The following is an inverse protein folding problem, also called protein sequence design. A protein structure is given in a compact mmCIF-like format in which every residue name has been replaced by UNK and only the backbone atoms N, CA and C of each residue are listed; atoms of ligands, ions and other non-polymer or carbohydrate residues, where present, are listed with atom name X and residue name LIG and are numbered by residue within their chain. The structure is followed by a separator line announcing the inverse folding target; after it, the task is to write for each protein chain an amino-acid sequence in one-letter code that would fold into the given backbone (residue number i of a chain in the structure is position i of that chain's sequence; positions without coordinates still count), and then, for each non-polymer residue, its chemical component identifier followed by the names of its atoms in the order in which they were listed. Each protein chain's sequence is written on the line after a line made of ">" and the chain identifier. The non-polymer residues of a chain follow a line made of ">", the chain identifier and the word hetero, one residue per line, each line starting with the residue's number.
data_IF_357890833857
#
_entry.id   IF_357890833857
#
_cell.length_a   1.000
_cell.length_b   1.000
_cell.length_c   1.000
_cell.angle_alpha   90.00
_cell.angle_beta   90.00
_cell.angle_gamma   90.00
#
_symmetry.space_group_name_H-M   'P 1'
#
loop_
_entity.id
_entity.type
_entity.pdbx_description
1 polymer ?
#
# COMPACT_ATOMS: atom_id res chain seq x y z
N UNK A 1 44.22 -47.70 -26.52
CA UNK A 1 44.44 -46.31 -26.69
C UNK A 1 43.01 -45.38 -26.72
N UNK A 2 42.35 -45.70 -27.30
CA UNK A 2 40.69 -45.17 -28.34
C UNK A 2 40.06 -44.66 -26.57
N UNK A 3 40.13 -45.31 -25.96
CA UNK A 3 38.66 -44.73 -24.55
C UNK A 3 39.13 -43.80 -23.91
N UNK A 4 40.51 -43.20 -23.78
CA UNK A 4 41.23 -42.64 -23.16
C UNK A 4 40.64 -40.84 -23.32
N UNK A 5 40.54 -40.35 -25.26
CA UNK A 5 40.39 -39.46 -25.58
C UNK A 5 38.35 -39.21 -25.42
N UNK A 6 37.36 -40.08 -25.40
CA UNK A 6 36.17 -39.86 -25.16
C UNK A 6 35.89 -39.37 -24.18
N UNK A 7 36.75 -39.75 -22.54
CA UNK A 7 36.45 -39.38 -21.23
C UNK A 7 36.46 -37.99 -21.32
N UNK A 8 37.65 -36.81 -21.95
CA UNK A 8 38.15 -35.56 -21.82
C UNK A 8 37.09 -35.47 -22.75
N UNK A 9 36.64 -35.79 -23.77
CA UNK A 9 35.76 -34.69 -24.60
C UNK A 9 34.02 -34.49 -23.75
N UNK A 10 34.20 -35.48 -23.23
CA UNK A 10 32.57 -35.63 -22.15
C UNK A 10 32.97 -34.35 -21.08
N UNK A 11 33.95 -35.10 -20.35
CA UNK A 11 34.20 -33.50 -19.82
C UNK A 11 34.00 -32.53 -19.33
N UNK A 12 34.77 -32.03 -21.06
CA UNK A 12 34.43 -30.83 -21.41
C UNK A 12 33.34 -29.75 -22.38
N UNK A 13 32.39 -31.45 -23.25
CA UNK A 13 31.15 -31.13 -23.40
C UNK A 13 29.78 -30.43 -21.86
N UNK A 14 30.10 -31.34 -21.08
CA UNK A 14 29.20 -30.74 -20.27
C UNK A 14 28.98 -29.63 -19.49
N UNK A 15 30.36 -29.13 -19.28
CA UNK A 15 30.11 -27.29 -18.79
C UNK A 15 29.86 -26.38 -19.73
N UNK A 16 30.27 -27.25 -20.96
CA UNK A 16 29.80 -26.29 -22.25
C UNK A 16 28.59 -25.98 -22.60
N UNK A 17 27.63 -27.60 -22.27
CA UNK A 17 25.88 -27.55 -22.68
C UNK A 17 25.50 -26.31 -21.59
N UNK A 18 26.10 -26.68 -20.03
CA UNK A 18 25.35 -26.10 -19.20
C UNK A 18 25.45 -24.09 -19.26
N UNK A 19 26.38 -24.05 -19.85
CA UNK A 19 27.02 -22.46 -19.66
C UNK A 19 26.29 -22.38 -21.03
N UNK A 20 25.81 -22.82 -22.06
CA UNK A 20 25.01 -22.43 -23.44
C UNK A 20 23.29 -22.33 -22.90
N UNK A 21 23.31 -23.21 -21.54
CA UNK A 21 21.51 -23.43 -21.84
C UNK A 21 21.52 -22.70 -20.87
N UNK A 22 22.12 -21.76 -19.68
CA UNK A 22 22.08 -20.65 -18.78
C UNK A 22 21.79 -19.72 -19.56
N UNK A 23 22.18 -19.30 -20.75
CA UNK A 23 22.07 -17.60 -21.65
C UNK A 23 20.88 -18.03 -22.40
N UNK A 24 20.49 -19.34 -22.92
CA UNK A 24 19.31 -19.53 -23.81
C UNK A 24 17.82 -19.38 -23.20
N UNK A 25 17.77 -19.37 -21.64
CA UNK A 25 16.46 -19.50 -21.06
C UNK A 25 16.66 -17.98 -20.08
N UNK A 26 17.54 -17.19 -20.55
CA UNK A 26 17.45 -15.67 -19.47
C UNK A 26 16.31 -14.98 -20.83
N UNK A 27 15.72 -14.37 -19.71
CA UNK A 27 14.10 -13.13 -20.72
C UNK A 27 14.84 -11.81 -19.58
N UNK A 28 14.14 -11.34 -20.63
CA UNK A 28 13.85 -9.92 -19.96
C UNK A 28 12.51 -9.40 -19.91
N UNK A 29 12.29 -8.80 -18.37
CA UNK A 29 10.53 -8.50 -18.38
C UNK A 29 10.58 -6.63 -18.54
N UNK A 30 9.29 -7.10 -19.58
CA UNK A 30 9.40 -5.38 -19.82
C UNK A 30 7.95 -5.26 -19.30
N UNK A 31 7.62 -4.32 -18.67
CA UNK A 31 6.27 -3.71 -18.63
C UNK A 31 6.04 -2.49 -18.12
N UNK A 32 4.58 -2.31 -17.50
CA UNK A 32 3.93 -1.24 -17.39
C UNK A 32 3.67 -1.59 -15.94
N UNK A 33 2.97 -0.76 -15.03
CA UNK A 33 2.42 -0.33 -13.84
C UNK A 33 1.41 0.96 -13.81
N UNK A 34 0.72 0.10 -13.25
CA UNK A 34 -0.91 1.05 -13.42
C UNK A 34 -1.78 1.53 -12.18
N UNK A 35 -1.97 2.39 -11.84
CA UNK A 35 -3.13 2.51 -10.84
C UNK A 35 -4.53 1.96 -11.58
N UNK A 36 -5.01 0.73 -10.44
CA UNK A 36 -5.91 -0.32 -11.17
C UNK A 36 -7.64 0.47 -10.58
N UNK A 37 -7.57 2.51 -10.24
CA UNK A 37 -8.15 3.41 -10.01
C UNK A 37 -8.52 4.49 -10.87
N UNK A 38 -7.30 4.55 -11.33
CA UNK A 38 -7.22 6.00 -12.11
C UNK A 38 -6.95 5.96 -13.45
N UNK A 39 -6.25 4.55 -13.85
CA UNK A 39 -5.26 3.93 -15.14
C UNK A 39 -3.95 4.85 -15.02
N UNK A 40 -3.39 5.73 -14.25
CA UNK A 40 -2.37 6.71 -14.18
C UNK A 40 -1.07 5.65 -13.77
N UNK A 41 -0.27 6.20 -14.31
CA UNK A 41 1.25 5.15 -14.85
C UNK A 41 1.62 5.49 -13.03
N UNK A 42 2.01 4.63 -12.26
CA UNK A 42 2.95 4.44 -10.65
C UNK A 42 4.50 4.63 -10.51
N UNK A 43 4.60 5.43 -11.11
CA UNK A 43 6.00 5.85 -11.26
C UNK A 43 7.30 5.42 -9.67
N UNK A 44 8.03 5.27 -9.95
CA UNK A 44 9.13 4.63 -8.64
C UNK A 44 8.56 3.70 -8.15
N UNK A 45 7.77 2.70 -8.28
CA UNK A 45 7.52 1.63 -7.84
C UNK A 45 8.21 0.39 -7.76
N UNK A 46 9.03 0.15 -6.67
CA UNK A 46 9.89 -1.37 -6.82
C UNK A 46 9.12 -2.49 -7.64
N UNK A 47 10.11 -2.89 -8.63
CA UNK A 47 9.64 -4.28 -9.03
C UNK A 47 10.86 -4.99 -8.59
N UNK A 48 11.36 -6.32 -8.43
CA UNK A 48 11.84 -7.11 -7.86
C UNK A 48 11.93 -8.12 -8.16
N UNK A 49 12.74 -8.93 -8.45
CA UNK A 49 13.35 -10.69 -8.11
C UNK A 49 14.33 -11.03 -7.88
N UNK A 50 13.91 -11.55 -6.63
CA UNK A 50 14.88 -11.68 -5.60
C UNK A 50 15.93 -10.95 -4.92
N UNK A 51 17.01 -10.87 -5.07
CA UNK A 51 17.64 -9.61 -4.48
C UNK A 51 17.94 -8.35 -5.48
N UNK A 52 17.24 -8.36 -7.03
CA UNK A 52 17.65 -7.21 -7.69
C UNK A 52 16.12 -6.54 -7.66
N UNK A 53 16.60 -5.32 -7.70
CA UNK A 53 15.00 -4.42 -8.11
C UNK A 53 15.53 -3.49 -9.01
N UNK A 54 14.60 -2.92 -9.60
CA UNK A 54 14.58 -1.95 -10.95
C UNK A 54 13.31 -0.85 -10.08
N UNK A 55 13.38 0.23 -10.22
CA UNK A 55 12.01 1.35 -10.16
C UNK A 55 11.49 1.88 -11.66
N UNK A 56 10.42 1.80 -11.61
CA UNK A 56 9.39 2.55 -12.71
C UNK A 56 9.59 3.74 -12.93
N UNK A 57 9.97 4.23 -14.43
CA UNK A 57 10.22 5.66 -14.72
C UNK A 57 8.79 6.64 -14.49
N UNK A 58 8.86 7.75 -15.50
CA UNK A 58 7.80 8.06 -15.00
C UNK A 58 6.08 8.16 -15.56
N UNK A 59 6.63 7.03 -16.64
CA UNK A 59 5.70 6.57 -17.41
C UNK A 59 5.32 5.08 -16.81
N UNK A 60 5.58 4.97 -15.83
CA UNK A 60 4.95 3.61 -14.95
C UNK A 60 5.97 2.12 -15.72
N UNK A 61 7.19 2.58 -16.47
CA UNK A 61 7.91 1.42 -17.24
C UNK A 61 8.78 0.61 -16.39
N UNK A 62 8.61 -0.21 -16.40
CA UNK A 62 10.17 -1.25 -16.15
C UNK A 62 11.14 -2.03 -16.81
N UNK A 63 12.05 -2.18 -16.95
CA UNK A 63 12.88 -3.28 -17.64
C UNK A 63 13.64 -3.89 -16.54
N UNK A 64 13.96 -5.60 -16.43
CA UNK A 64 14.71 -6.64 -15.72
C UNK A 64 15.22 -7.51 -16.06
N UNK A 65 16.64 -7.09 -16.59
CA UNK A 65 16.94 -8.21 -17.30
C UNK A 65 17.60 -9.31 -16.73
N UNK A 66 17.78 -10.73 -17.56
CA UNK A 66 18.24 -11.74 -17.10
C UNK A 66 17.45 -12.07 -16.01
N UNK A 67 16.06 -12.39 -16.41
CA UNK A 67 15.50 -13.39 -15.60
C UNK A 67 14.99 -14.70 -16.20
N UNK A 68 15.50 -15.69 -15.60
CA UNK A 68 14.84 -17.16 -15.83
C UNK A 68 13.35 -17.11 -16.65
N UNK A 69 12.72 -18.05 -17.49
CA UNK A 69 11.24 -18.21 -17.93
C UNK A 69 11.10 -18.44 -16.73
N UNK A 70 9.21 -17.95 -16.78
CA UNK A 70 8.31 -18.53 -16.22
C UNK A 70 8.74 -17.50 -14.98
N UNK A 71 9.81 -17.10 -14.44
CA UNK A 71 10.26 -15.99 -13.61
C UNK A 71 8.99 -15.45 -12.73
N UNK A 72 8.84 -15.10 -11.41
CA UNK A 72 7.64 -14.21 -11.12
C UNK A 72 7.74 -12.88 -10.84
N UNK A 73 7.66 -11.89 -10.87
CA UNK A 73 8.76 -10.49 -10.00
C UNK A 73 7.30 -9.72 -9.27
N UNK A 74 7.91 -9.74 -8.46
CA UNK A 74 7.00 -9.12 -6.82
C UNK A 74 6.90 -6.91 -7.07
N UNK A 75 5.98 -6.41 -6.99
CA UNK A 75 6.18 -5.15 -7.58
C UNK A 75 4.86 -4.43 -6.26
N UNK A 76 5.42 -3.51 -5.04
CA UNK A 76 5.07 -3.26 -3.95
C UNK A 76 5.24 -1.62 -4.00
N UNK A 77 4.77 -0.88 -4.32
CA UNK A 77 4.50 0.65 -4.00
C UNK A 77 4.04 0.80 -3.03
N UNK A 78 4.77 1.88 -2.49
CA UNK A 78 4.21 2.60 -0.85
C UNK A 78 2.18 2.75 -1.08
N UNK A 79 1.21 2.14 -0.72
CA UNK A 79 -0.15 2.94 -0.51
C UNK A 79 -0.39 1.81 -1.92
N UNK A 80 -0.06 1.07 -2.11
CA UNK A 80 -0.80 0.18 -2.50
C UNK A 80 -0.64 -1.50 -2.27
N UNK A 81 -1.25 -2.94 -1.93
CA UNK A 81 -1.31 -3.90 -1.91
C UNK A 81 -0.18 -4.09 -2.91
N UNK A 82 0.52 -5.06 -2.42
CA UNK A 82 1.81 -5.84 -3.11
C UNK A 82 1.17 -6.65 -3.90
N UNK A 83 1.99 -6.90 -5.70
CA UNK A 83 1.20 -7.75 -6.04
C UNK A 83 2.59 -8.70 -7.35
N UNK A 84 2.16 -9.79 -7.22
CA UNK A 84 3.07 -11.15 -7.96
C UNK A 84 2.81 -11.08 -8.90
N UNK A 85 3.24 -10.91 -9.97
CA UNK A 85 3.10 -10.94 -11.37
C UNK A 85 4.26 -11.96 -12.41
N UNK A 86 3.80 -12.50 -13.31
CA UNK A 86 4.66 -13.47 -14.51
C UNK A 86 5.64 -12.17 -14.87
N UNK A 87 6.64 -12.40 -15.50
CA UNK A 87 7.82 -11.56 -15.78
C UNK A 87 7.71 -11.13 -16.78
N UNK A 88 6.24 -11.87 -17.97
CA UNK A 88 5.99 -11.78 -19.05
C UNK A 88 4.99 -10.72 -19.24
N UNK A 89 4.30 -10.60 -18.01
CA UNK A 89 3.09 -9.49 -18.31
C UNK A 89 3.27 -8.04 -18.48
N UNK A 90 3.08 -7.63 -19.42
CA UNK A 90 3.44 -6.31 -20.41
C UNK A 90 2.56 -5.08 -19.19
N UNK A 91 1.27 -5.48 -18.99
CA UNK A 91 0.65 -4.33 -18.02
C UNK A 91 0.25 -4.99 -16.82
N UNK A 92 0.81 -4.40 -15.68
CA UNK A 92 0.31 -4.53 -14.18
C UNK A 92 -0.58 -4.05 -13.52
N UNK A 93 -1.47 -3.99 -13.12
CA UNK A 93 -2.53 -2.86 -12.31
C UNK A 93 -2.49 -2.93 -10.59
N UNK A 94 -2.42 -2.12 -9.98
CA UNK A 94 -2.30 -2.37 -8.78
C UNK A 94 -3.11 -1.45 -8.25
N UNK A 95 -3.96 -2.37 -6.50
CA UNK A 95 -4.67 -1.91 -6.10
C UNK A 95 -4.50 -0.39 -4.71
N UNK A 96 -4.61 0.65 -5.35
CA UNK A 96 -4.25 1.37 -4.15
C UNK A 96 -5.03 1.02 -2.74
N UNK A 97 -4.21 1.39 -1.62
CA UNK A 97 -5.26 1.59 -0.13
C UNK A 97 -4.78 2.83 0.50
N UNK A 98 -3.60 3.59 -0.38
CA UNK A 98 -3.67 4.40 0.74
C UNK A 98 -3.02 5.39 -0.30
N UNK A 99 -3.39 6.75 -0.04
CA UNK A 99 -2.59 8.08 -0.58
C UNK A 99 -1.76 8.72 0.20
N UNK A 100 -0.22 8.48 -0.21
CA UNK A 100 0.61 10.03 0.55
C UNK A 100 0.75 11.11 0.00
N UNK A 101 0.58 12.17 1.18
CA UNK A 101 0.89 13.75 0.46
C UNK A 101 2.20 14.09 1.53
N UNK A 102 2.44 14.88 0.67
CA UNK A 102 3.56 15.67 1.37
C UNK A 102 3.12 17.66 1.21
N UNK A 103 2.56 18.00 2.34
CA UNK A 103 2.05 19.48 2.39
C UNK A 103 3.31 20.27 2.78
N UNK A 104 3.19 21.18 2.14
CA UNK A 104 4.75 22.42 2.10
C UNK A 104 3.83 23.70 2.19
N UNK A 105 4.79 24.51 3.04
CA UNK A 105 4.15 26.15 3.14
C UNK A 105 4.35 26.56 2.08
N UNK A 106 3.59 27.49 1.47
CA UNK A 106 3.75 28.45 0.35
C UNK A 106 4.95 29.65 0.34
N UNK A 107 5.72 29.77 -0.74
CA UNK A 107 7.04 30.22 -0.44
C UNK A 107 7.45 29.97 0.29
N UNK A 108 8.10 28.97 0.66
CA UNK A 108 8.74 28.76 2.07
C UNK A 108 10.18 28.62 2.19
N UNK A 109 10.51 28.97 0.99
CA UNK A 109 12.39 28.82 0.13
C UNK A 109 12.61 27.50 -0.09
N UNK A 110 13.78 27.22 -0.95
CA UNK A 110 14.25 25.87 -1.13
C UNK A 110 15.26 25.22 -0.25
N UNK A 111 15.50 24.03 0.49
CA UNK A 111 14.18 23.11 0.23
C UNK A 111 12.55 23.90 0.93
N UNK A 112 11.91 23.37 0.24
CA UNK A 112 9.97 23.75 1.03
C UNK A 112 9.80 23.18 2.21
N UNK A 113 9.61 23.83 3.26
CA UNK A 113 9.01 24.07 4.26
C UNK A 113 7.82 22.61 4.56
N UNK A 114 8.35 22.05 5.13
CA UNK A 114 7.03 21.51 5.84
C UNK A 114 5.72 21.69 6.44
N UNK A 115 4.51 21.82 6.25
CA UNK A 115 3.42 22.13 7.38
C UNK A 115 3.25 21.27 8.40
N UNK A 116 3.11 21.53 9.81
CA UNK A 116 2.91 21.03 10.39
C UNK A 116 1.24 20.58 10.69
N UNK A 117 1.50 19.17 11.18
CA UNK A 117 -0.30 18.09 11.56
C UNK A 117 -0.79 18.82 10.59
N UNK A 118 -0.79 18.41 8.91
CA UNK A 118 -1.89 18.61 8.60
C UNK A 118 -2.90 17.65 8.31
N UNK A 119 -4.06 18.11 7.85
CA UNK A 119 -5.28 16.81 7.68
C UNK A 119 -5.76 16.42 6.17
N UNK A 120 -6.00 15.37 6.24
CA UNK A 120 -7.04 16.04 4.66
C UNK A 120 -8.49 14.49 5.24
N UNK A 121 -9.64 15.60 4.52
CA UNK A 121 -10.83 14.88 4.55
C UNK A 121 -11.51 14.90 2.99
N UNK A 122 -12.36 13.88 3.22
CA UNK A 122 -13.33 14.01 1.97
C UNK A 122 -14.59 14.25 2.78
N UNK A 123 -15.65 15.81 1.94
CA UNK A 123 -16.69 15.69 2.84
C UNK A 123 -16.14 15.95 4.67
N UNK A 124 -17.36 15.71 5.13
CA UNK A 124 -17.16 15.56 6.32
C UNK A 124 -16.13 14.14 6.84
N UNK A 125 -15.72 13.38 6.79
CA UNK A 125 -14.79 12.21 6.86
C UNK A 125 -13.47 12.66 6.99
N UNK A 126 -12.67 12.57 8.03
CA UNK A 126 -11.19 12.78 8.19
C UNK A 126 -10.86 11.42 7.33
N UNK A 127 -9.97 11.77 6.76
CA UNK A 127 -9.31 10.58 5.96
C UNK A 127 -7.85 9.98 6.77
N UNK A 128 -7.41 11.13 6.92
CA UNK A 128 -5.88 11.22 7.48
C UNK A 128 -5.53 12.10 8.26
N UNK A 129 -4.66 12.26 9.33
CA UNK A 129 -3.86 13.32 9.98
C UNK A 129 -4.18 12.79 11.66
N UNK A 130 -3.55 13.65 12.32
CA UNK A 130 -2.86 14.93 12.04
C UNK A 130 -1.66 14.42 11.60
N UNK A 131 -1.08 14.97 10.42
CA UNK A 131 0.05 14.39 10.00
C UNK A 131 1.41 14.62 10.77
N UNK A 132 2.68 14.55 10.12
CA UNK A 132 4.05 14.85 10.96
C UNK A 132 4.03 15.96 11.00
N UNK A 133 5.12 16.89 11.46
CA UNK A 133 5.59 18.33 11.67
C UNK A 133 6.58 18.43 10.14
N UNK A 134 6.79 17.75 9.96
CA UNK A 134 7.61 17.89 8.23
C UNK A 134 5.96 17.49 7.09
N UNK A 135 4.85 17.64 7.69
CA UNK A 135 4.25 17.78 6.34
C UNK A 135 3.69 16.76 5.59
N UNK A 136 4.40 15.50 6.02
CA UNK A 136 4.14 13.94 5.84
C UNK A 136 3.03 14.00 6.18
N UNK A 137 1.82 13.05 5.17
CA UNK A 137 0.70 12.62 5.62
C UNK A 137 0.10 11.46 4.68
N UNK A 138 -0.98 10.51 5.46
CA UNK A 138 -1.12 9.20 4.56
C UNK A 138 -3.41 9.62 4.99
N UNK A 139 -3.59 9.44 3.85
CA UNK A 139 -5.22 9.11 3.98
C UNK A 139 -5.04 7.61 3.37
N UNK A 140 -5.49 7.42 4.28
CA UNK A 140 -6.45 5.88 4.53
C UNK A 140 -7.89 5.81 5.36
N UNK A 141 -8.85 4.81 4.91
CA UNK A 141 -8.45 3.67 3.27
C UNK A 141 -8.38 5.09 2.08
N UNK A 142 -7.50 4.45 1.09
CA UNK A 142 -7.72 5.14 -0.39
C UNK A 142 -8.97 5.75 -0.54
N UNK A 143 -8.83 7.12 -0.81
CA UNK A 143 -10.08 7.95 -0.91
C UNK A 143 -10.58 7.68 -2.52
N UNK A 144 -11.56 8.29 -2.72
CA UNK A 144 -12.86 7.78 -3.91
C UNK A 144 -12.63 8.32 -4.74
N UNK A 145 -11.77 7.90 -6.08
CA UNK A 145 -11.30 8.66 -7.17
C UNK A 145 -12.06 9.49 -8.25
N UNK A 146 -11.54 10.83 -8.18
CA UNK A 146 -12.48 11.92 -9.00
C UNK A 146 -12.89 12.84 -7.35
N UNK A 147 -13.10 12.45 -6.48
CA UNK A 147 -13.47 13.23 -5.12
C UNK A 147 -12.82 14.27 -4.88
N UNK A 148 -13.04 15.55 -4.08
CA UNK A 148 -12.22 16.29 -4.16
C UNK A 148 -11.97 15.88 -2.26
N UNK A 149 -10.50 16.44 -2.14
CA UNK A 149 -9.81 16.04 -1.05
C UNK A 149 -9.82 17.51 -0.16
N UNK A 150 -10.41 18.20 0.77
CA UNK A 150 -9.52 18.89 1.14
C UNK A 150 -8.52 19.05 2.42
N UNK A 151 -7.10 20.07 1.71
CA UNK A 151 -6.26 19.53 3.21
C UNK A 151 -6.40 20.89 3.72
N UNK A 152 -6.04 20.92 5.16
CA UNK A 152 -5.73 22.01 6.00
C UNK A 152 -4.71 22.20 6.93
N UNK A 153 -4.51 22.72 7.86
CA UNK A 153 -3.25 22.76 8.59
C UNK A 153 -4.04 23.90 9.96
N UNK A 154 -3.29 24.01 11.00
CA UNK A 154 -3.35 25.37 11.74
C UNK A 154 -2.59 26.26 10.95
N UNK A 155 -3.33 27.75 10.86
CA UNK A 155 -2.60 28.64 10.69
C UNK A 155 -2.84 28.50 9.33
N UNK A 156 -3.34 28.24 8.37
CA UNK A 156 -2.64 27.87 7.10
C UNK A 156 -4.33 27.98 6.55
N UNK A 157 -4.61 28.42 4.96
CA UNK A 157 -5.50 28.11 4.42
C UNK A 157 -5.96 27.30 3.75
N UNK A 158 -6.99 26.45 3.91
CA UNK A 158 -7.16 25.32 2.95
C UNK A 158 -6.80 25.37 1.52
N UNK A 159 -6.15 24.23 0.77
CA UNK A 159 -6.49 24.05 -0.60
C UNK A 159 -7.28 22.03 -0.64
N UNK A 160 -7.68 22.28 -2.06
CA UNK A 160 -8.78 21.90 -2.59
C UNK A 160 -8.00 20.91 -3.80
N UNK A 161 -7.73 19.46 -3.91
CA UNK A 161 -6.66 18.43 -4.56
C UNK A 161 -7.90 17.70 -5.31
N UNK A 162 -8.24 17.01 -6.24
CA UNK A 162 -8.87 15.65 -6.76
C UNK A 162 -7.86 14.37 -6.22
N UNK A 163 -8.76 13.58 -5.83
CA UNK A 163 -8.20 12.22 -5.16
C UNK A 163 -8.04 11.34 -6.48
N UNK A 164 -6.48 11.41 -6.76
CA UNK A 164 -5.56 11.05 -8.48
C UNK A 164 -4.84 10.11 -7.42
N UNK A 165 -4.33 9.03 -7.44
CA UNK A 165 -3.40 8.03 -7.73
C UNK A 165 -2.60 8.22 -6.34
N UNK A 166 -2.53 6.75 -6.28
CA UNK A 166 -1.09 6.59 -4.75
C UNK A 166 0.16 6.42 -5.50
N UNK A 167 1.16 6.91 -4.93
CA UNK A 167 2.26 6.32 -5.55
C UNK A 167 3.20 6.22 -4.19
N UNK A 168 4.82 5.44 -4.95
CA UNK A 168 5.82 5.82 -3.98
C UNK A 168 6.20 7.12 -3.93
N UNK A 169 5.68 8.50 -5.02
CA UNK A 169 5.74 9.52 -4.76
C UNK A 169 4.70 10.44 -4.43
N UNK A 170 4.75 11.01 -3.28
CA UNK A 170 3.50 11.89 -2.35
C UNK A 170 3.74 12.66 -3.40
N UNK A 171 2.18 13.02 -2.99
CA UNK A 171 1.62 14.35 -4.05
C UNK A 171 1.62 15.23 -3.08
N UNK A 172 2.11 16.63 -4.28
CA UNK A 172 2.91 17.52 -2.95
C UNK A 172 1.89 18.79 -3.09
N UNK A 173 1.06 19.07 -1.78
CA UNK A 173 0.78 20.31 -1.54
C UNK A 173 1.03 21.40 -1.05
N UNK A 174 0.46 22.62 -1.24
CA UNK A 174 1.12 23.71 -0.58
C UNK A 174 0.14 24.50 0.04
N UNK A 175 0.41 24.85 1.17
CA UNK A 175 -0.61 25.99 1.41
C UNK A 175 0.08 27.26 2.22
N UNK A 176 -0.61 28.49 1.85
CA UNK A 176 -0.50 29.97 2.00
C UNK A 176 -0.71 29.96 3.71
N UNK A 177 0.17 30.50 4.42
CA UNK A 177 -0.22 31.07 5.93
C UNK A 177 -1.69 32.06 5.75
N UNK A 178 -2.45 31.85 6.65
CA UNK A 178 -4.04 31.87 6.48
C UNK A 178 -4.29 31.54 8.32
N UNK A 179 -5.74 32.04 8.64
CA UNK A 179 -6.33 31.74 9.63
C UNK A 179 -7.35 31.36 9.28
N UNK A 180 -7.69 30.73 8.52
CA UNK A 180 -9.20 29.45 8.13
C UNK A 180 -8.83 28.30 9.02
N UNK A 181 -7.25 27.75 9.15
CA UNK A 181 -7.36 26.40 9.31
C UNK A 181 -7.93 25.25 9.21
N UNK A 182 -7.99 24.27 9.87
CA UNK A 182 -9.14 23.16 9.81
C UNK A 182 -10.21 23.35 10.05
N UNK A 183 -11.82 23.28 9.26
CA UNK A 183 -13.13 23.40 9.80
C UNK A 183 -13.58 22.31 10.75
N UNK A 184 -14.02 22.97 11.63
CA UNK A 184 -14.34 21.94 12.86
C UNK A 184 -15.43 20.90 12.20
N UNK A 185 -15.00 19.36 12.54
CA UNK A 185 -16.12 18.19 12.13
C UNK A 185 -17.43 18.28 12.71
N UNK A 186 -18.73 18.45 11.70
CA UNK A 186 -19.79 18.14 12.61
C UNK A 186 -19.75 17.41 14.22
N UNK A 187 -20.24 17.48 15.31
CA UNK A 187 -20.27 16.94 16.33
C UNK A 187 -21.26 15.96 15.62
N UNK A 188 -20.82 14.43 16.16
CA UNK A 188 -21.34 12.99 15.76
C UNK A 188 -22.89 13.52 16.55
N UNK A 189 -24.32 13.35 15.57
CA UNK A 189 -25.92 13.06 16.63
C UNK A 189 -25.34 11.98 17.89
N UNK A 190 -26.01 12.77 18.70
CA UNK A 190 -26.14 11.93 20.19
C UNK A 190 -26.43 10.25 19.46
N UNK A 191 -25.68 9.33 19.68
CA UNK A 191 -26.10 7.94 19.37
C UNK A 191 -27.55 8.10 20.23
N UNK A 192 -29.03 7.51 19.90
CA UNK A 192 -29.86 7.16 20.46
C UNK A 192 -29.98 6.44 21.37
N UNK A 193 -30.38 6.37 22.53
CA UNK A 193 -30.12 5.86 23.49
C UNK A 193 -30.86 4.78 23.54
N UNK A 194 -30.03 3.42 23.35
CA UNK A 194 -30.61 2.27 22.89
C UNK A 194 -32.04 1.92 23.88
N UNK A 195 -33.09 2.18 22.82
CA UNK A 195 -34.63 2.19 23.33
C UNK A 195 -34.75 0.82 24.61
N UNK A 196 -34.73 0.83 25.62
CA UNK A 196 -35.12 -0.01 26.40
C UNK A 196 -35.55 -1.58 26.15
N UNK A 197 -34.34 -2.19 25.70
CA UNK A 197 -35.23 -3.76 25.24
C UNK A 197 -35.95 -4.43 26.45
N UNK A 198 -36.98 -4.63 26.72
CA UNK A 198 -37.69 -5.02 27.51
C UNK A 198 -37.09 -6.18 28.47
N UNK A 199 -36.91 -6.04 29.46
CA UNK A 199 -36.02 -7.15 30.27
C UNK A 199 -36.92 -8.52 30.01
N UNK A 200 -36.16 -9.32 30.00
CA UNK A 200 -36.38 -10.82 29.77
C UNK A 200 -37.01 -11.41 30.99
N UNK A 201 -38.75 -11.67 30.76
CA UNK A 201 -38.99 -11.88 32.00
C UNK A 201 -38.61 -13.22 32.74
N UNK A 202 -38.53 -13.23 34.08
CA UNK A 202 -37.60 -14.30 34.50
C UNK A 202 -37.45 -15.69 34.35
N UNK A 203 -36.59 -16.45 33.47
CA UNK A 203 -36.36 -17.98 34.16
C UNK A 203 -36.77 -18.19 35.39
N UNK A 204 -37.66 -19.35 35.89
CA UNK A 204 -37.44 -19.48 37.01
C UNK A 204 -36.55 -20.12 37.32
N UNK A 205 -35.73 -19.98 38.58
CA UNK A 205 -34.54 -20.61 39.33
C UNK A 205 -34.30 -21.68 39.53
N UNK A 206 -34.03 -22.96 39.06
CA UNK A 206 -33.86 -24.18 39.33
C UNK A 206 -33.77 -24.77 40.76
N UNK A 207 -34.68 -25.44 41.28
CA UNK A 207 -34.82 -26.00 42.67
C UNK A 207 -33.16 -26.37 43.07
N UNK A 208 -32.57 -26.63 44.62
CA UNK A 208 -31.50 -26.89 44.56
C UNK A 208 -31.60 -28.51 44.73
N UNK A 209 -30.73 -29.17 43.96
CA UNK A 209 -30.55 -30.76 43.94
C UNK A 209 -30.44 -30.85 45.69
N UNK A 210 -30.84 -31.80 46.15
CA UNK A 210 -30.63 -32.12 47.45
C UNK A 210 -28.85 -33.14 47.74
N UNK A 211 -28.82 -33.16 48.35
CA UNK A 211 -27.02 -33.04 48.92
C UNK A 211 -26.70 -34.67 49.05
N UNK A 212 -25.92 -35.77 48.38
CA UNK A 212 -25.91 -37.36 48.57
C UNK A 212 -25.23 -36.99 50.20
N UNK A 213 -25.99 -37.92 51.49
CA UNK A 213 -25.41 -38.86 52.68
C UNK A 213 -24.26 -39.41 52.44
N UNK A 214 -23.17 -39.00 53.49
CA UNK A 214 -22.16 -39.63 53.32
C UNK A 214 -22.33 -40.90 53.89
N UNK A 215 -21.44 -42.53 52.99
CA UNK A 215 -21.79 -43.66 53.06
C UNK A 215 -20.50 -44.21 54.35
N UNK A 216 -20.98 -44.78 55.21
CA UNK A 216 -20.14 -45.50 56.21
C UNK A 216 -19.30 -46.65 55.58
N UNK A 217 -18.48 -46.86 55.50
CA UNK A 217 -17.62 -47.91 55.72
C UNK A 217 -17.32 -48.60 56.84
N UNK A 218 -17.27 -49.84 56.57
CA UNK A 218 -16.89 -50.72 57.90
C UNK A 218 -15.61 -50.84 57.85
#
# INVERSE_FOLDING_TARGET
>A
MRHRNYVYLLVLLVPAVTLIGGWLNDTTARGRVLDESSGDPVAQAPVTYGIRSVLTDTDGVYVLEHLPRGSKILIHPRGYDPLSADAATAEVKLHPFAMALQVNEKDSGDPPKGVAKPEIRQGDARLGGPGTDSGSIVAAPYPQVGSQLLICAPDHDTATIPARGGGAIPVVVTLAKGTQGCPALPTPAPTPAPSGAPLPSGSPVPSPSPSPSPSKSP
#
